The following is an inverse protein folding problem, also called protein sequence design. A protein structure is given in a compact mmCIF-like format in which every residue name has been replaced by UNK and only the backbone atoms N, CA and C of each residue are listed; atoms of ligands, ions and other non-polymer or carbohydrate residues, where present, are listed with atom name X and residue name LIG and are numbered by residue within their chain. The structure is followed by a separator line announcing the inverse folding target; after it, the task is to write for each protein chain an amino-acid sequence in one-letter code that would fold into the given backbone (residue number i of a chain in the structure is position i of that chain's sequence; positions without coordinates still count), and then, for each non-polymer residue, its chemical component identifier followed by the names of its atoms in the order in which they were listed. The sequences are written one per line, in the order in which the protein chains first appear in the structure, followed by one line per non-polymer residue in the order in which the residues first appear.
data_IF_167790951372
#
_entry.id   IF_167790951372
#
_cell.length_a   1.000
_cell.length_b   1.000
_cell.length_c   1.000
_cell.angle_alpha   90.00
_cell.angle_beta   90.00
_cell.angle_gamma   90.00
#
_symmetry.space_group_name_H-M   'P 1'
#
loop_
_entity.id
_entity.type
_entity.pdbx_description
1 polymer ?
#
# COMPACT_ATOMS: atom_id res chain seq x y z
N UNK A 1 45.37 -9.73 -1.84
CA UNK A 1 44.48 -8.32 -1.46
C UNK A 1 42.86 -9.03 -1.74
N UNK A 2 42.36 -8.81 -0.37
CA UNK A 2 40.89 -9.27 -0.40
C UNK A 2 39.92 -8.12 -1.00
N UNK A 3 39.15 -8.75 -2.36
CA UNK A 3 38.10 -7.95 -2.88
C UNK A 3 37.16 -8.00 -2.08
N UNK A 4 36.51 -6.71 -1.66
CA UNK A 4 35.16 -6.73 -0.51
C UNK A 4 34.06 -6.26 -1.75
N UNK A 5 33.75 -7.19 -2.59
CA UNK A 5 32.56 -6.62 -3.34
C UNK A 5 31.46 -6.11 -2.51
N UNK A 6 31.32 -4.99 -2.54
CA UNK A 6 30.34 -4.43 -1.70
C UNK A 6 28.98 -4.32 -2.80
N UNK A 7 28.09 -5.42 -2.39
CA UNK A 7 26.87 -5.42 -3.01
C UNK A 7 25.70 -4.73 -2.37
N UNK A 8 25.81 -3.30 -4.02
CA UNK A 8 24.89 -2.89 -3.64
C UNK A 8 23.56 -2.69 -4.45
N UNK A 9 22.46 -3.33 -3.59
CA UNK A 9 21.38 -3.84 -3.49
C UNK A 9 20.84 -3.00 -5.28
N UNK A 10 20.06 -3.50 -6.28
CA UNK A 10 19.85 -2.66 -7.23
C UNK A 10 18.61 -2.16 -7.24
N UNK A 11 18.48 -0.85 -7.88
CA UNK A 11 17.57 0.11 -7.67
C UNK A 11 16.01 -0.52 -8.06
N UNK A 12 15.97 -1.71 -8.68
CA UNK A 12 14.78 -2.16 -9.10
C UNK A 12 14.49 -3.35 -9.04
N UNK A 13 14.72 -3.95 -7.51
CA UNK A 13 14.32 -4.97 -7.14
C UNK A 13 12.99 -5.34 -7.30
N UNK A 14 11.84 -5.78 -8.07
CA UNK A 14 10.28 -5.90 -7.64
C UNK A 14 10.38 -6.04 -6.60
N UNK A 15 9.66 -4.99 -5.66
CA UNK A 15 9.29 -5.35 -4.14
C UNK A 15 8.26 -6.31 -4.37
N UNK A 16 8.42 -7.78 -3.69
CA UNK A 16 7.49 -8.54 -3.39
C UNK A 16 5.99 -8.09 -2.98
N UNK A 17 5.77 -8.58 -4.35
CA UNK A 17 3.93 -8.26 -3.97
C UNK A 17 2.96 -9.21 -4.13
N UNK A 18 3.21 -8.57 -2.43
CA UNK A 18 2.34 -9.47 -1.28
C UNK A 18 0.94 -9.19 -1.63
N UNK A 19 0.27 -10.32 -1.87
CA UNK A 19 -1.21 -10.15 -1.72
C UNK A 19 -1.67 -9.21 -0.81
N UNK A 20 -2.73 -8.38 -1.23
CA UNK A 20 -3.51 -7.27 0.14
C UNK A 20 -4.42 -8.35 0.56
N UNK A 21 -4.45 -7.92 2.16
CA UNK A 21 -5.85 -8.67 2.81
C UNK A 21 -7.06 -8.01 2.27
N UNK A 22 -8.18 -8.81 2.67
CA UNK A 22 -9.47 -8.27 2.65
C UNK A 22 -9.54 -7.18 3.29
N UNK A 23 -9.62 -6.67 3.83
CA UNK A 23 -9.37 -5.11 4.68
C UNK A 23 -8.81 -4.20 3.45
N UNK A 24 -7.76 -4.06 2.80
CA UNK A 24 -7.24 -3.69 1.88
C UNK A 24 -7.76 -3.29 0.65
N UNK A 25 -8.37 -4.70 0.16
CA UNK A 25 -9.32 -4.54 -0.69
C UNK A 25 -10.37 -4.00 -0.48
N UNK A 26 -11.32 -4.11 0.65
CA UNK A 26 -12.29 -3.46 0.79
C UNK A 26 -11.67 -2.23 0.79
N UNK A 27 -10.65 -1.55 1.54
CA UNK A 27 -10.26 -0.06 1.49
C UNK A 27 -10.04 0.34 -0.18
N UNK A 28 -9.47 -0.27 -1.22
CA UNK A 28 -9.76 -0.06 -2.35
C UNK A 28 -10.99 -0.12 -2.99
N UNK A 29 -12.06 -0.42 -2.68
CA UNK A 29 -13.71 -0.68 -3.19
C UNK A 29 -14.65 1.09 -2.27
N UNK A 30 -14.12 0.86 -0.86
CA UNK A 30 -14.55 2.21 -0.78
C UNK A 30 -13.49 3.38 -0.71
N UNK A 31 -12.62 4.01 -1.47
CA UNK A 31 -11.80 5.01 -1.20
C UNK A 31 -11.77 6.23 -0.87
N UNK A 32 -13.03 6.51 -0.08
CA UNK A 32 -13.92 7.98 -0.10
C UNK A 32 -14.33 8.09 1.29
N UNK A 33 -14.12 7.24 2.10
CA UNK A 33 -14.45 7.05 3.55
C UNK A 33 -13.51 8.04 4.60
N UNK A 34 -13.88 8.49 5.37
CA UNK A 34 -12.85 9.09 6.17
C UNK A 34 -12.43 8.40 7.30
N UNK A 35 -12.63 7.24 7.74
CA UNK A 35 -12.44 6.40 9.12
C UNK A 35 -11.60 5.41 8.08
N UNK A 36 -10.37 5.54 8.60
CA UNK A 36 -9.52 4.24 8.91
C UNK A 36 -10.40 3.06 9.36
N UNK A 37 -9.92 2.06 8.93
CA UNK A 37 -9.98 0.62 9.26
C UNK A 37 -9.16 0.84 10.73
N UNK A 38 -9.35 -0.37 11.43
CA UNK A 38 -8.48 -0.37 12.92
C UNK A 38 -7.28 -1.34 12.81
N UNK A 39 -7.00 -1.90 11.58
CA UNK A 39 -5.97 -2.84 11.38
C UNK A 39 -4.76 -1.41 10.35
N UNK A 40 -5.05 -0.31 10.17
CA UNK A 40 -4.51 1.04 9.25
C UNK A 40 -3.40 1.46 10.73
N UNK A 41 -2.09 1.13 10.60
CA UNK A 41 -1.57 2.43 11.78
C UNK A 41 -0.92 2.99 11.29
N UNK A 42 -1.19 4.40 12.34
CA UNK A 42 -0.85 5.80 11.49
C UNK A 42 0.99 5.59 11.53
N UNK A 43 1.58 5.83 10.02
CA UNK A 43 3.31 6.02 10.54
C UNK A 43 3.76 7.46 11.05
N UNK A 44 3.30 8.54 10.53
CA UNK A 44 3.55 9.48 11.20
C UNK A 44 2.13 10.41 11.91
N UNK A 45 2.40 10.93 13.14
CA UNK A 45 1.53 11.52 13.96
C UNK A 45 1.56 13.28 13.17
N UNK A 46 2.40 13.63 12.64
CA UNK A 46 1.96 14.88 12.11
C UNK A 46 1.36 15.18 10.51
N UNK A 47 0.27 15.28 10.41
CA UNK A 47 -0.13 15.68 8.60
C UNK A 47 0.88 15.85 8.04
N UNK A 48 1.03 15.91 6.41
CA UNK A 48 1.75 16.57 5.74
C UNK A 48 1.05 17.58 5.52
N UNK A 49 1.42 18.90 5.69
CA UNK A 49 0.20 19.88 4.65
C UNK A 49 0.81 20.54 3.70
N UNK A 50 0.49 20.06 2.50
CA UNK A 50 1.38 21.04 1.27
C UNK A 50 -0.31 21.37 0.32
N UNK A 51 0.47 22.06 -1.02
CA UNK A 51 -0.39 22.65 -1.90
C UNK A 51 -0.07 21.75 -3.10
N UNK A 52 -1.38 21.74 -3.88
CA UNK A 52 -1.28 20.98 -5.24
C UNK A 52 -0.82 21.73 -6.34
N UNK A 53 -0.85 21.45 -7.65
CA UNK A 53 -0.44 22.36 -8.73
C UNK A 53 -1.03 23.43 -8.72
N UNK A 54 -2.44 23.16 -8.63
CA UNK A 54 -3.86 24.46 -9.00
C UNK A 54 -3.80 25.16 -7.57
N UNK A 55 -3.17 25.32 -6.75
CA UNK A 55 -3.10 25.90 -5.40
C UNK A 55 -3.93 25.48 -4.58
N UNK A 56 -4.78 24.65 -4.58
CA UNK A 56 -5.74 23.66 -3.51
C UNK A 56 -4.72 23.12 -2.60
N UNK A 57 -5.02 23.19 -1.16
CA UNK A 57 -4.01 22.96 -0.35
C UNK A 57 -5.03 21.41 0.46
N UNK A 58 -4.28 20.89 0.91
CA UNK A 58 -4.25 19.24 0.90
C UNK A 58 -3.67 18.61 2.39
N UNK A 59 -4.16 17.90 3.36
CA UNK A 59 -3.36 17.07 4.29
C UNK A 59 -3.49 16.07 4.04
N UNK A 60 -1.86 15.21 4.46
CA UNK A 60 -1.63 14.17 4.02
C UNK A 60 -1.02 13.32 5.24
N UNK A 61 -1.31 12.06 5.25
CA UNK A 61 -1.49 11.07 6.25
C UNK A 61 -0.96 9.90 5.74
N UNK A 62 -0.03 9.49 6.18
CA UNK A 62 0.66 8.07 5.92
C UNK A 62 0.55 6.72 6.66
N UNK A 63 -0.31 5.60 6.16
CA UNK A 63 -0.59 4.61 7.05
C UNK A 63 -0.14 3.45 6.80
N UNK A 64 0.34 2.51 7.31
CA UNK A 64 0.81 1.07 7.07
C UNK A 64 -0.44 -0.30 7.63
N UNK A 65 -0.91 -1.11 6.98
CA UNK A 65 -1.71 -2.06 7.22
C UNK A 65 -0.57 -3.14 8.44
N UNK A 66 -1.39 -3.53 9.15
CA UNK A 66 -0.39 -4.62 10.34
C UNK A 66 -0.83 -5.44 9.45
N UNK A 67 -1.52 -6.06 8.56
CA UNK A 67 -1.59 -7.62 8.26
C UNK A 67 -0.49 -7.73 6.99
N UNK A 68 -0.67 -7.14 5.75
CA UNK A 68 -0.12 -7.29 4.64
C UNK A 68 0.72 -6.41 4.22
N UNK A 69 1.43 -5.28 5.50
CA UNK A 69 2.15 -4.14 5.81
C UNK A 69 1.86 -3.70 3.97
N UNK A 70 0.84 -3.03 3.49
CA UNK A 70 0.40 -2.35 2.95
C UNK A 70 0.44 -0.47 3.10
N UNK A 71 1.03 -0.08 2.45
CA UNK A 71 1.39 1.77 2.45
C UNK A 71 0.27 2.21 1.81
N UNK A 72 -0.45 3.22 2.73
CA UNK A 72 -1.76 3.65 2.59
C UNK A 72 -1.48 5.15 2.73
N UNK A 73 -1.46 5.84 1.61
CA UNK A 73 -1.80 7.60 1.79
C UNK A 73 -3.30 8.08 1.46
N UNK A 74 -3.61 9.27 2.88
CA UNK A 74 -5.22 9.49 2.88
C UNK A 74 -4.80 10.94 2.17
N UNK A 75 -5.55 11.35 1.66
CA UNK A 75 -5.72 12.73 1.16
C UNK A 75 -6.60 13.62 1.60
N UNK A 76 -6.96 14.52 2.33
CA UNK A 76 -7.98 15.68 2.42
C UNK A 76 -8.17 16.55 2.40
N UNK A 77 -8.05 17.37 0.82
CA UNK A 77 -7.88 18.15 0.21
C UNK A 77 -9.29 19.18 0.65
N UNK A 78 -8.96 20.32 0.95
CA UNK A 78 -9.65 21.54 1.04
C UNK A 78 -11.08 21.68 0.32
N UNK A 79 -11.11 21.67 -1.20
CA UNK A 79 -12.33 22.00 -1.95
C UNK A 79 -12.64 20.74 -2.10
N UNK A 80 -12.42 19.55 -1.49
CA UNK A 80 -13.19 18.38 -1.75
C UNK A 80 -14.09 17.65 -0.39
N UNK A 81 -15.38 17.36 -0.41
CA UNK A 81 -16.33 16.85 0.34
C UNK A 81 -16.19 15.51 1.00
N UNK A 82 -14.68 14.71 -0.04
CA UNK A 82 -14.72 13.24 0.11
C UNK A 82 -13.30 13.49 0.82
N UNK A 83 -12.52 12.49 1.44
CA UNK A 83 -10.98 12.20 0.90
C UNK A 83 -11.01 10.81 0.32
N UNK A 84 -9.34 11.19 -0.34
CA UNK A 84 -9.19 10.42 -1.15
C UNK A 84 -7.99 8.96 -0.32
N UNK A 85 -7.73 7.55 -0.76
CA UNK A 85 -7.29 6.65 -0.29
C UNK A 85 -6.42 6.36 -1.15
N UNK A 86 -5.34 6.19 -1.72
CA UNK A 86 -3.99 6.01 -2.37
C UNK A 86 -3.30 5.36 -1.85
N UNK A 87 -3.02 3.83 -2.60
CA UNK A 87 -1.61 2.88 -1.78
C UNK A 87 -0.51 3.38 -3.04
N UNK A 88 0.53 3.39 -2.21
CA UNK A 88 2.13 3.57 -3.04
C UNK A 88 2.34 2.34 -4.22
N UNK A 89 1.78 1.44 -3.97
CA UNK A 89 1.85 0.43 -4.94
C UNK A 89 0.48 -0.57 -5.36
N UNK A 90 0.18 -0.76 -7.00
CA UNK A 90 -1.40 -1.20 -6.92
C UNK A 90 -1.35 -2.36 -6.33
N UNK A 91 -2.65 -2.93 -5.45
CA UNK A 91 -3.25 -3.83 -4.81
C UNK A 91 -3.25 -5.19 -5.76
N UNK A 92 -2.29 -6.02 -5.54
CA UNK A 92 -2.83 -7.27 -5.80
C UNK A 92 -3.91 -8.12 -5.13
N UNK A 93 -4.74 -8.33 -5.94
CA UNK A 93 -5.82 -9.51 -5.00
C UNK A 93 -5.12 -10.50 -4.65
N UNK A 94 -5.43 -11.07 -3.63
CA UNK A 94 -4.79 -12.38 -3.05
C UNK A 94 -5.55 -13.72 -4.02
N UNK A 95 -4.97 -14.34 -5.13
CA UNK A 95 -5.51 -15.14 -6.21
C UNK A 95 -6.27 -16.36 -5.55
N UNK A 96 -6.88 -16.94 -5.99
CA UNK A 96 -6.93 -18.54 -5.01
C UNK A 96 -6.16 -18.70 -5.16
N UNK A 97 -5.95 -18.95 -4.05
CA UNK A 97 -4.34 -20.37 -3.89
C UNK A 97 -4.34 -21.21 -4.61
N UNK A 98 -3.13 -21.42 -5.62
CA UNK A 98 -3.35 -22.59 -6.83
C UNK A 98 -3.10 -23.43 -5.89
N UNK A 99 -4.01 -24.86 -6.20
CA UNK A 99 -3.43 -26.04 -5.46
C UNK A 99 -1.81 -26.57 -5.49
N UNK A 100 -1.26 -26.30 -4.74
CA UNK A 100 0.16 -27.11 -4.43
C UNK A 100 -0.25 -28.22 -4.20
N UNK A 101 -0.17 -28.73 -5.26
CA UNK A 101 -0.11 -30.87 -5.76
C UNK A 101 -1.20 -30.67 -6.75
N UNK A 102 -0.67 -30.61 -7.86
CA UNK A 102 -1.12 -31.31 -8.74
C UNK A 102 -0.04 -32.09 -9.42
N UNK A 103 0.79 -32.79 -8.49
CA UNK A 103 2.01 -33.61 -9.07
C UNK A 103 1.94 -35.04 -8.84
N UNK A 104 1.63 -35.81 -9.74
CA UNK A 104 1.61 -36.92 -9.88
C UNK A 104 0.64 -38.30 -9.84
N UNK A 105 0.45 -39.05 -10.71
CA UNK A 105 -0.71 -40.42 -10.82
C UNK A 105 -1.87 -39.62 -11.61
N UNK A 106 -2.21 -40.14 -12.85
CA UNK A 106 -2.13 -41.65 -13.32
C UNK A 106 -1.58 -42.07 -14.69
N UNK A 107 -0.75 -43.05 -14.60
CA UNK A 107 -0.64 -43.86 -15.76
C UNK A 107 -1.36 -44.04 -16.88
#
# INVERSE_FOLDING_TARGET
MAGMTSAVPPPNAPRPTRPACDHCLALAADSRRREPHARLALKHTAPLVSQSAAGVPFSMLTFTCRECGTVWRLYDRANELFVSWVTDCPLVPRGPAAPEGAADRIR
#
